data_IF_744824388660
#
_entry.id   IF_744824388660
#
_cell.length_a   1.000
_cell.length_b   1.000
_cell.length_c   1.000
_cell.angle_alpha   90.00
_cell.angle_beta   90.00
_cell.angle_gamma   90.00
#
_symmetry.space_group_name_H-M   'P 1'
#
loop_
_entity.id
_entity.type
_entity.pdbx_description
1 polymer ?
#
# COMPACT_ATOMS: atom_id res chain seq x y z
N UNK A 1 -12.47 -17.40 -17.62
CA UNK A 1 -13.02 -16.15 -17.24
C UNK A 1 -12.06 -15.88 -16.65
N UNK A 2 -11.42 -15.98 -16.13
CA UNK A 2 -9.99 -15.28 -15.40
C UNK A 2 -9.49 -14.46 -15.92
N UNK A 3 -8.77 -14.90 -17.08
CA UNK A 3 -7.71 -14.61 -18.41
C UNK A 3 -8.94 -13.29 -18.45
N UNK A 4 -10.16 -13.04 -18.78
CA UNK A 4 -10.94 -12.43 -19.30
C UNK A 4 -11.03 -10.99 -18.39
N UNK A 5 -10.99 -11.39 -17.37
CA UNK A 5 -11.05 -10.19 -15.98
C UNK A 5 -10.00 -9.68 -15.86
N UNK A 6 -8.66 -10.26 -16.43
CA UNK A 6 -7.44 -9.58 -16.05
C UNK A 6 -7.48 -9.11 -17.19
N UNK A 7 -7.61 -9.58 -18.71
CA UNK A 7 -7.56 -8.47 -19.61
C UNK A 7 -8.01 -7.18 -19.36
N UNK A 8 -9.57 -7.26 -18.84
CA UNK A 8 -10.21 -6.35 -18.74
C UNK A 8 -9.67 -5.25 -17.94
N UNK A 9 -8.84 -5.30 -16.43
CA UNK A 9 -8.07 -4.74 -15.94
C UNK A 9 -7.27 -4.00 -16.44
N UNK A 10 -6.31 -4.87 -17.32
CA UNK A 10 -4.61 -4.46 -17.84
C UNK A 10 -5.33 -2.97 -18.96
N UNK A 11 -6.12 -3.66 -19.40
CA UNK A 11 -6.66 -2.93 -20.85
C UNK A 11 -7.04 -1.25 -20.18
N UNK A 12 -7.50 -1.19 -19.15
CA UNK A 12 -7.93 0.09 -18.68
C UNK A 12 -6.82 1.48 -18.97
N UNK A 13 -7.37 2.63 -19.82
CA UNK A 13 -6.45 3.55 -19.76
C UNK A 13 -6.42 4.60 -18.30
N UNK A 14 -7.31 4.27 -17.33
CA UNK A 14 -7.27 4.35 -15.85
C UNK A 14 -5.68 3.90 -15.33
N UNK A 15 -4.89 2.88 -15.69
CA UNK A 15 -3.55 2.70 -15.43
C UNK A 15 -2.86 3.90 -15.55
N UNK A 16 -2.82 4.39 -16.79
CA UNK A 16 -1.75 5.02 -16.93
C UNK A 16 -2.32 6.37 -15.96
N UNK A 17 -3.32 6.63 -15.75
CA UNK A 17 -3.85 7.49 -15.12
C UNK A 17 -3.16 7.25 -13.63
N UNK A 18 -3.34 6.37 -13.08
CA UNK A 18 -3.14 6.40 -11.63
C UNK A 18 -2.00 5.99 -11.61
N UNK A 19 -0.97 5.56 -12.60
CA UNK A 19 0.44 5.30 -12.87
C UNK A 19 1.50 6.98 -12.44
N UNK A 20 0.48 7.88 -13.44
CA UNK A 20 1.29 9.05 -13.54
C UNK A 20 0.99 9.52 -12.28
N UNK A 21 -0.49 9.62 -11.37
CA UNK A 21 -0.88 10.37 -10.16
C UNK A 21 0.32 10.08 -9.29
N UNK A 22 0.40 8.25 -9.54
CA UNK A 22 1.04 7.54 -7.68
C UNK A 22 2.70 8.30 -7.66
N UNK A 23 3.22 8.72 -9.61
CA UNK A 23 4.72 9.02 -9.67
C UNK A 23 4.70 10.79 -9.10
N UNK A 24 3.79 11.76 -8.64
CA UNK A 24 3.76 12.93 -8.16
C UNK A 24 4.54 12.83 -6.92
N UNK A 25 4.36 12.01 -5.74
CA UNK A 25 4.92 11.83 -4.76
C UNK A 25 6.38 11.61 -4.70
N UNK A 26 6.70 10.41 -5.60
CA UNK A 26 7.61 9.90 -5.66
C UNK A 26 9.02 11.17 -5.94
N UNK A 27 8.58 11.66 -7.36
CA UNK A 27 8.92 12.91 -7.84
C UNK A 27 9.58 13.82 -6.43
N UNK A 28 8.54 14.22 -5.61
CA UNK A 28 8.83 15.34 -4.99
C UNK A 28 9.66 14.69 -4.09
N UNK A 29 9.02 13.42 -2.96
CA UNK A 29 10.38 12.74 -2.22
C UNK A 29 11.60 12.85 -2.74
N UNK A 30 11.74 12.57 -3.78
CA UNK A 30 13.31 12.59 -4.77
C UNK A 30 14.24 13.96 -4.67
N UNK A 31 13.37 14.91 -5.37
CA UNK A 31 13.68 16.03 -5.13
C UNK A 31 13.51 16.69 -3.75
N UNK A 32 13.30 16.12 -2.75
CA UNK A 32 13.38 16.77 -1.22
C UNK A 32 14.92 16.01 -0.69
N UNK A 33 15.06 14.73 -1.16
CA UNK A 33 16.11 13.90 -1.34
C UNK A 33 17.32 14.69 -1.90
N UNK A 34 17.73 15.15 -2.88
CA UNK A 34 18.33 15.54 -3.60
C UNK A 34 18.85 17.03 -2.50
N UNK A 35 17.84 18.09 -2.86
CA UNK A 35 18.15 19.14 -1.41
C UNK A 35 19.09 18.48 -0.05
N UNK A 36 18.71 17.82 0.88
CA UNK A 36 19.28 17.33 1.55
C UNK A 36 20.91 16.91 1.20
N UNK A 37 20.77 16.23 -0.02
CA UNK A 37 22.20 16.45 -0.50
C UNK A 37 22.90 17.19 -0.52
N UNK A 38 22.71 18.16 -0.81
CA UNK A 38 23.03 19.34 -1.34
C UNK A 38 23.50 20.17 -0.68
N UNK A 39 22.56 20.28 0.73
CA UNK A 39 23.13 20.84 2.02
C UNK A 39 24.18 20.22 2.83
N UNK A 40 24.45 18.88 2.61
CA UNK A 40 24.82 18.47 3.21
C UNK A 40 26.74 18.34 2.52
N UNK A 41 26.50 18.69 1.12
CA UNK A 41 27.72 18.76 0.67
C UNK A 41 28.11 20.34 0.73
N UNK A 42 27.58 21.38 1.16
CA UNK A 42 27.28 22.80 1.59
C UNK A 42 28.31 22.49 2.76
N UNK A 43 28.09 21.90 3.92
CA UNK A 43 28.24 21.74 5.22
C UNK A 43 29.93 20.86 4.67
N UNK A 44 30.27 19.73 3.98
CA UNK A 44 31.38 19.90 4.27
C UNK A 44 32.30 20.58 3.47
N UNK A 45 31.95 21.40 2.42
CA UNK A 45 32.63 22.18 1.94
C UNK A 45 33.09 23.64 2.39
N UNK A 46 32.04 23.98 3.63
CA UNK A 46 32.33 25.00 4.95
C UNK A 46 31.92 24.26 5.97
N UNK A 47 33.32 23.59 6.90
CA UNK A 47 32.97 23.06 8.16
C UNK A 47 32.53 23.92 9.38
N UNK A 48 31.44 23.76 10.23
CA UNK A 48 31.59 24.57 11.22
C UNK A 48 32.54 23.83 12.57
N UNK A 49 33.03 24.76 13.41
CA UNK A 49 33.75 24.52 14.05
C UNK A 49 33.40 23.01 14.88
N UNK A 50 32.46 23.03 15.21
CA UNK A 50 31.66 21.72 16.09
C UNK A 50 30.92 20.73 15.17
N UNK A 51 31.36 21.01 13.76
CA UNK A 51 30.71 19.77 12.95
C UNK A 51 31.72 18.48 12.97
N UNK A 52 31.03 17.01 13.55
CA UNK A 52 31.28 15.65 13.49
C UNK A 52 31.82 15.67 11.70
N UNK A 53 32.89 16.27 11.26
CA UNK A 53 33.28 15.98 9.63
C UNK A 53 33.04 14.79 9.26
N UNK A 54 33.94 13.54 10.11
CA UNK A 54 33.84 12.29 9.65
C UNK A 54 32.36 11.87 9.91
N UNK A 55 31.67 11.73 10.26
CA UNK A 55 29.95 11.14 10.02
C UNK A 55 29.30 11.84 8.82
N UNK A 56 29.39 13.48 9.11
CA UNK A 56 28.99 14.29 7.56
C UNK A 56 29.43 13.50 6.53
N UNK A 57 30.34 13.22 6.50
CA UNK A 57 31.64 12.97 4.90
C UNK A 57 30.78 10.99 4.66
N UNK A 58 30.43 10.61 5.84
CA UNK A 58 29.81 8.62 5.77
C UNK A 58 28.48 9.47 4.90
N UNK A 59 27.45 10.19 6.04
CA UNK A 59 26.17 10.51 5.21
C UNK A 59 26.17 10.93 4.57
N UNK A 60 26.98 12.06 3.62
CA UNK A 60 26.43 12.29 2.26
C UNK A 60 27.21 11.30 1.42
N UNK A 61 28.64 10.35 1.29
CA UNK A 61 28.43 8.87 0.60
C UNK A 61 27.71 8.26 1.05
N UNK A 62 26.57 7.80 1.77
CA UNK A 62 25.85 7.21 1.58
C UNK A 62 24.32 7.29 0.75
N UNK A 63 24.36 8.45 0.11
CA UNK A 63 23.32 8.77 -0.94
C UNK A 63 23.84 8.16 -2.40
N UNK A 64 23.74 7.38 -2.68
CA UNK A 64 23.51 6.55 -3.88
C UNK A 64 22.21 6.29 -4.35
N UNK A 65 22.42 5.62 -5.52
CA UNK A 65 20.76 5.82 -6.59
C UNK A 65 19.72 5.37 -5.64
N UNK A 66 20.32 4.47 -5.33
CA UNK A 66 19.15 2.99 -4.45
C UNK A 66 18.78 3.93 -3.09
N UNK A 67 19.74 4.60 -2.25
CA UNK A 67 19.52 5.21 -1.21
C UNK A 67 18.35 6.15 -1.76
N UNK A 68 17.91 6.87 -2.76
CA UNK A 68 16.49 7.69 -2.97
C UNK A 68 15.20 7.02 -3.12
N UNK A 69 15.48 5.53 -3.39
CA UNK A 69 14.67 4.80 -3.33
C UNK A 69 14.08 4.32 -2.34
N UNK A 70 14.92 3.78 -0.67
CA UNK A 70 14.46 3.43 0.44
C UNK A 70 13.89 4.92 0.67
N UNK A 71 14.38 5.99 0.70
CA UNK A 71 14.66 6.86 1.44
C UNK A 71 12.91 7.64 0.98
N UNK A 72 12.75 7.76 -0.24
CA UNK A 72 11.39 7.37 -1.06
C UNK A 72 9.99 6.46 0.13
N UNK A 73 10.78 4.62 0.00
CA UNK A 73 9.93 4.08 0.76
C UNK A 73 9.82 4.14 2.44
N UNK A 74 10.45 4.63 3.45
CA UNK A 74 10.93 4.96 4.38
C UNK A 74 10.09 6.30 5.26
N UNK A 75 10.01 7.17 3.99
CA UNK A 75 9.40 8.54 3.66
C UNK A 75 8.25 8.39 4.62
N UNK A 76 7.38 8.51 5.95
CA UNK A 76 6.08 8.55 6.21
C UNK A 76 5.13 9.40 5.44
N UNK A 77 6.04 10.95 4.79
CA UNK A 77 4.51 11.75 4.85
C UNK A 77 4.41 11.59 2.91
N UNK A 78 5.39 11.20 2.55
CA UNK A 78 5.37 10.88 0.97
C UNK A 78 4.92 9.74 0.83
N UNK A 79 4.85 8.67 0.96
CA UNK A 79 4.68 7.13 1.20
C UNK A 79 2.67 6.77 1.77
N UNK A 80 2.71 7.85 2.89
CA UNK A 80 1.14 7.64 2.90
C UNK A 80 0.54 8.48 1.88
N UNK A 81 0.82 9.61 1.37
CA UNK A 81 0.94 9.96 0.01
C UNK A 81 0.01 9.38 -0.97
N UNK A 82 1.51 9.12 -1.56
CA UNK A 82 1.35 7.56 -2.42
C UNK A 82 0.35 5.93 -2.17
N UNK A 83 0.55 5.45 -0.98
CA UNK A 83 -0.45 4.92 -0.38
C UNK A 83 -1.98 4.85 -0.71
N UNK A 84 -2.44 6.34 -0.14
CA UNK A 84 -3.46 7.03 -0.49
C UNK A 84 -4.66 7.16 -1.90
N UNK A 85 -3.36 7.53 -2.64
CA UNK A 85 -3.64 7.97 -4.41
C UNK A 85 -4.07 6.11 -4.83
N UNK A 86 -3.10 5.30 -4.43
CA UNK A 86 -3.14 3.50 -4.65
C UNK A 86 -4.58 3.29 -4.60
N UNK A 87 -4.98 3.62 -2.92
CA UNK A 87 -6.08 3.18 -2.49
C UNK A 87 -7.45 3.64 -3.66
N UNK A 88 -7.14 4.66 -3.54
CA UNK A 88 -8.31 5.93 -4.41
C UNK A 88 -8.38 5.29 -6.19
N UNK A 89 -7.16 5.22 -6.32
CA UNK A 89 -7.11 4.84 -7.69
C UNK A 89 -7.65 3.03 -7.64
N UNK A 90 -7.20 1.90 -7.11
CA UNK A 90 -7.96 0.80 -6.86
C UNK A 90 -9.04 0.50 -6.57
N UNK A 91 -9.99 1.96 -5.89
CA UNK A 91 -11.36 1.75 -5.07
C UNK A 91 -12.26 2.05 -6.14
N UNK A 92 -11.61 3.18 -7.31
CA UNK A 92 -12.35 3.49 -8.56
C UNK A 92 -12.54 2.41 -9.36
N UNK A 93 -10.95 1.81 -9.71
CA UNK A 93 -10.77 0.88 -10.66
C UNK A 93 -11.59 -0.47 -10.72
N UNK A 94 -11.37 -1.21 -9.28
CA UNK A 94 -11.69 -2.22 -9.48
C UNK A 94 -13.67 -2.41 -8.63
N UNK A 95 -13.62 -1.40 -7.86
CA UNK A 95 -14.67 -1.43 -7.05
C UNK A 95 -15.95 -0.93 -7.83
N UNK A 96 -15.42 -0.08 -8.76
CA UNK A 96 -16.76 0.48 -9.59
C UNK A 96 -17.30 -0.79 -10.56
N UNK A 97 -16.38 -1.16 -11.38
CA UNK A 97 -15.94 -2.47 -12.31
C UNK A 97 -16.62 -3.87 -11.46
N UNK A 98 -16.53 -4.11 -10.44
CA UNK A 98 -17.27 -5.50 -9.46
C UNK A 98 -19.09 -4.68 -9.43
N UNK A 99 -19.01 -3.55 -9.03
CA UNK A 99 -20.71 -3.22 -8.73
C UNK A 99 -21.33 -2.97 -10.27
N UNK A 100 -20.71 -2.13 -11.05
CA UNK A 100 -21.69 -2.50 -12.58
C UNK A 100 -21.72 -3.71 -12.89
N UNK A 101 -20.87 -4.38 -12.79
CA UNK A 101 -21.25 -6.13 -13.36
C UNK A 101 -22.02 -6.91 -12.87
N UNK A 102 -21.84 -6.55 -11.25
CA UNK A 102 -22.88 -6.95 -10.71
C UNK A 102 -24.45 -6.72 -11.05
N UNK A 103 -24.63 -5.12 -10.89
CA UNK A 103 -25.77 -4.32 -11.34
C UNK A 103 -26.42 -4.51 -12.60
N UNK A 104 -25.26 -5.20 -13.74
CA UNK A 104 -26.34 -5.33 -14.55
C UNK A 104 -26.42 -6.56 -15.21
N UNK A 105 -27.64 -6.30 -16.17
CA UNK A 105 -28.77 -7.76 -16.58
C UNK A 105 -27.31 -9.07 -16.96
N UNK A 106 -26.68 -8.22 -17.86
CA UNK A 106 -25.44 -9.36 -18.02
C UNK A 106 -24.66 -9.80 -17.39
N UNK A 107 -24.23 -9.32 -15.83
CA UNK A 107 -23.92 -10.14 -14.38
C UNK A 107 -24.76 -10.89 -13.92
N UNK A 108 -25.71 -10.95 -14.17
CA UNK A 108 -26.85 -11.78 -13.45
C UNK A 108 -27.19 -13.01 -14.66
N UNK A 109 -26.98 -12.70 -16.01
CA UNK A 109 -26.51 -13.85 -16.96
C UNK A 109 -25.31 -14.74 -16.70
N UNK A 110 -24.56 -14.10 -16.40
CA UNK A 110 -23.01 -15.02 -16.08
C UNK A 110 -23.34 -15.70 -14.79
N UNK A 111 -23.58 -15.20 -13.82
CA UNK A 111 -23.62 -15.36 -12.61
C UNK A 111 -24.91 -16.66 -12.02
N UNK A 112 -25.54 -16.64 -13.25
CA UNK A 112 -26.73 -17.71 -12.89
C UNK A 112 -25.89 -18.80 -13.94
N UNK A 113 -25.08 -18.80 -14.83
CA UNK A 113 -24.69 -19.95 -15.82
C UNK A 113 -23.30 -20.13 -14.84
N UNK A 114 -22.64 -19.42 -14.19
CA UNK A 114 -21.37 -19.72 -14.02
C UNK A 114 -21.14 -20.37 -12.81
N UNK A 115 -23.00 -20.26 -11.83
CA UNK A 115 -23.02 -20.19 -10.00
C UNK A 115 -21.56 -19.10 -9.27
N UNK A 116 -22.73 -18.52 -8.74
CA UNK A 116 -21.74 -17.27 -7.82
C UNK A 116 -20.83 -17.17 -7.51
N UNK A 117 -20.91 -18.73 -6.51
CA UNK A 117 -19.69 -18.38 -5.78
C UNK A 117 -18.14 -18.97 -6.76
N UNK A 118 -18.49 -19.10 -8.34
CA UNK A 118 -17.02 -19.36 -8.59
C UNK A 118 -16.65 -18.40 -9.28
N UNK A 119 -18.02 -17.52 -9.74
CA UNK A 119 -17.63 -16.00 -10.35
C UNK A 119 -16.70 -15.36 -9.03
N UNK A 120 -17.21 -15.37 -8.20
CA UNK A 120 -16.74 -14.65 -6.99
C UNK A 120 -15.39 -14.76 -6.74
N UNK A 121 -14.98 -15.94 -6.77
CA UNK A 121 -13.91 -16.37 -6.30
C UNK A 121 -12.80 -15.91 -7.85
N UNK A 122 -13.43 -16.33 -8.91
CA UNK A 122 -12.42 -15.76 -10.12
C UNK A 122 -12.37 -14.21 -10.39
N UNK A 123 -13.21 -13.61 -9.79
CA UNK A 123 -13.15 -11.60 -9.96
C UNK A 123 -11.76 -11.45 -8.63
N UNK A 124 -11.50 -11.90 -7.87
CA UNK A 124 -10.77 -11.36 -6.41
C UNK A 124 -9.43 -12.09 -6.97
N UNK A 125 -9.55 -13.65 -7.67
CA UNK A 125 -8.19 -13.98 -8.08
C UNK A 125 -7.97 -12.89 -9.25
N UNK A 126 -8.34 -12.29 -10.22
CA UNK A 126 -8.32 -11.43 -10.76
C UNK A 126 -7.61 -10.26 -10.81
N UNK A 127 -8.68 -9.60 -9.26
CA UNK A 127 -8.15 -8.24 -8.43
C UNK A 127 -6.74 -8.51 -7.75
N UNK A 128 -6.41 -9.53 -7.29
CA UNK A 128 -4.95 -10.24 -6.59
C UNK A 128 -3.84 -9.81 -7.77
N UNK A 129 -4.34 -11.09 -8.92
CA UNK A 129 -3.07 -10.77 -9.56
C UNK A 129 -2.92 -9.70 -10.17
N UNK A 130 -3.41 -8.72 -10.38
CA UNK A 130 -3.65 -7.43 -11.50
C UNK A 130 -2.92 -6.49 -9.96
N UNK A 131 -3.34 -6.59 -9.10
CA UNK A 131 -3.45 -5.75 -7.77
C UNK A 131 -1.00 -6.04 -7.89
N UNK A 132 -0.89 -7.03 -7.65
CA UNK A 132 0.40 -7.85 -7.45
C UNK A 132 1.20 -7.18 -8.64
N UNK A 133 0.21 -7.34 -10.20
CA UNK A 133 1.43 -7.23 -11.39
C UNK A 133 1.27 -5.89 -11.42
N UNK A 134 0.68 -5.19 -11.10
CA UNK A 134 0.45 -3.46 -11.20
C UNK A 134 1.40 -2.86 -9.95
N UNK A 135 1.89 -3.32 -9.09
CA UNK A 135 2.54 -2.97 -7.67
C UNK A 135 3.95 -3.33 -8.37
N UNK A 136 3.67 -4.38 -8.37
CA UNK A 136 5.35 -5.31 -9.11
C UNK A 136 6.14 -4.00 -9.79
N UNK A 137 5.23 -4.22 -10.87
CA UNK A 137 5.56 -3.46 -12.26
C UNK A 137 6.29 -2.16 -12.17
N UNK A 138 5.09 -1.35 -11.29
CA UNK A 138 5.40 -0.20 -11.12
C UNK A 138 6.64 -0.23 -9.84
N UNK A 139 7.31 -1.05 -9.27
CA UNK A 139 8.36 -0.28 -8.42
C UNK A 139 9.50 -0.78 -8.98
N UNK A 140 9.10 -1.76 -10.26
CA UNK A 140 10.55 -2.50 -10.93
C UNK A 140 10.64 -1.25 -11.70
N UNK A 141 9.91 -0.63 -12.70
CA UNK A 141 10.01 0.48 -13.30
C UNK A 141 10.69 1.35 -12.91
N UNK A 142 10.32 1.99 -11.30
CA UNK A 142 11.05 2.75 -10.86
C UNK A 142 12.19 2.61 -10.27
N UNK A 143 12.63 1.36 -9.75
CA UNK A 143 14.05 1.31 -9.38
C UNK A 143 14.73 1.08 -10.21
N UNK A 144 14.25 0.91 -11.72
CA UNK A 144 15.24 0.67 -13.12
C UNK A 144 15.40 2.27 -13.18
N UNK A 145 14.51 3.01 -13.24
CA UNK A 145 14.54 4.46 -13.69
C UNK A 145 15.87 5.67 -12.75
N UNK A 146 15.63 4.73 -11.26
CA UNK A 146 16.33 5.73 -10.25
C UNK A 146 17.86 5.00 -10.50
N UNK A 147 17.90 3.79 -10.50
CA UNK A 147 19.31 3.33 -10.96
C UNK A 147 19.93 3.89 -12.04
N UNK A 148 19.03 4.28 -13.27
CA UNK A 148 19.88 5.00 -14.37
C UNK A 148 20.14 6.69 -14.09
N UNK A 149 18.72 7.18 -13.29
CA UNK A 149 18.91 8.46 -12.88
C UNK A 149 20.36 8.57 -11.81
N UNK A 150 20.84 7.91 -11.52
CA UNK A 150 21.65 7.48 -10.21
C UNK A 150 22.88 8.19 -10.37
N UNK A 151 23.37 8.23 -11.50
CA UNK A 151 24.40 9.06 -11.88
C UNK A 151 24.55 10.73 -12.24
N UNK A 152 23.39 10.53 -12.32
CA UNK A 152 22.71 12.60 -11.99
C UNK A 152 22.75 12.96 -10.45
N UNK A 153 22.40 12.07 -9.40
CA UNK A 153 22.20 12.26 -7.74
C UNK A 153 22.95 11.76 -7.09
N UNK A 154 24.07 10.68 -7.64
CA UNK A 154 25.12 10.27 -7.01
C UNK A 154 26.68 10.39 -7.42
N UNK A 155 27.26 10.74 -7.01
CA UNK A 155 29.05 10.76 -7.58
C UNK A 155 29.39 9.23 -7.36
N UNK A 156 28.79 8.63 -6.71
CA UNK A 156 29.37 7.26 -6.80
C UNK A 156 28.28 6.43 -7.26
N UNK A 157 28.71 5.84 -8.38
CA UNK A 157 27.99 4.93 -9.65
C UNK A 157 28.42 3.25 -9.17
N UNK A 158 28.84 3.15 -7.96
CA UNK A 158 29.35 1.71 -7.87
C UNK A 158 29.09 0.76 -6.86
N UNK A 159 28.54 1.55 -5.71
CA UNK A 159 28.31 0.90 -4.55
C UNK A 159 26.88 0.96 -4.20
N UNK A 160 26.68 0.41 -4.86
CA UNK A 160 24.96 -0.12 -5.17
C UNK A 160 24.04 -0.71 -4.02
N UNK A 161 25.14 -1.20 -3.07
CA UNK A 161 24.74 -1.43 -2.01
C UNK A 161 24.98 -1.33 -0.47
N UNK A 162 26.21 -0.16 -0.17
CA UNK A 162 26.20 0.46 0.89
C UNK A 162 25.54 0.87 1.79
N UNK A 163 25.10 0.03 3.23
CA UNK A 163 23.82 0.42 4.00
C UNK A 163 22.47 0.28 3.58
N UNK A 164 22.47 -0.48 2.26
CA UNK A 164 20.67 -0.76 1.98
C UNK A 164 20.12 -2.35 2.23
N UNK A 165 19.21 -2.60 2.84
CA UNK A 165 18.60 -4.07 3.10
C UNK A 165 17.42 -4.20 2.13
N UNK A 166 17.94 -4.81 0.90
CA UNK A 166 17.01 -5.29 -0.18
C UNK A 166 15.85 -5.98 0.07
N UNK A 167 15.93 -6.90 1.35
CA UNK A 167 15.11 -7.54 1.90
C UNK A 167 13.83 -6.80 2.83
N UNK A 168 14.26 -5.42 3.21
CA UNK A 168 13.09 -4.90 3.95
C UNK A 168 12.93 -4.18 2.58
N UNK A 169 12.98 -3.58 1.40
CA UNK A 169 12.29 -3.12 0.63
C UNK A 169 11.41 -4.16 -0.05
N UNK A 170 11.80 -5.32 -0.92
CA UNK A 170 10.87 -6.61 -1.07
C UNK A 170 9.52 -6.64 0.09
N UNK A 171 9.87 -6.96 1.04
CA UNK A 171 9.14 -7.05 2.30
C UNK A 171 8.03 -6.19 2.32
N UNK A 172 8.45 -4.79 2.71
CA UNK A 172 7.69 -3.92 2.37
C UNK A 172 6.61 -3.41 1.17
N UNK A 173 7.43 -4.02 0.08
CA UNK A 173 6.48 -4.04 -1.46
C UNK A 173 5.30 -5.19 -1.16
N UNK A 174 5.59 -6.22 -0.10
CA UNK A 174 4.92 -7.41 -0.45
C UNK A 174 3.16 -7.11 1.14
N UNK A 175 3.95 -6.52 2.14
CA UNK A 175 3.27 -5.42 3.22
C UNK A 175 2.07 -4.86 1.98
N UNK A 176 2.34 -3.71 1.07
CA UNK A 176 1.76 -2.97 0.64
C UNK A 176 0.53 -3.83 -0.62
N UNK A 177 1.21 -5.07 -1.29
CA UNK A 177 0.40 -5.54 -1.84
C UNK A 177 -0.60 -6.21 -0.94
N UNK A 178 -0.21 -6.79 0.08
CA UNK A 178 -0.97 -7.78 1.14
C UNK A 178 -2.16 -6.59 1.54
N UNK A 179 -2.04 -5.69 1.92
CA UNK A 179 -3.04 -4.59 2.57
C UNK A 179 -3.96 -3.86 1.62
N UNK A 180 -3.29 -3.96 0.20
CA UNK A 180 -4.35 -3.26 -0.93
C UNK A 180 -5.01 -4.55 -1.33
N UNK A 181 -4.78 -5.53 -1.73
CA UNK A 181 -5.57 -6.47 -1.45
C UNK A 181 -6.57 -7.11 -0.73
N UNK A 182 -6.03 -7.01 0.44
CA UNK A 182 -7.26 -7.21 1.50
C UNK A 182 -8.48 -6.32 1.59
N UNK A 183 -8.23 -4.48 1.57
CA UNK A 183 -8.99 -3.87 1.50
C UNK A 183 -10.11 -3.64 -0.16
N UNK A 184 -9.18 -3.95 -0.79
CA UNK A 184 -9.95 -4.29 -2.38
C UNK A 184 -10.46 -5.03 -2.62
N UNK A 185 -10.66 -6.15 -2.02
CA UNK A 185 -11.36 -7.66 -1.62
C UNK A 185 -12.79 -7.24 -0.73
N UNK A 186 -12.18 -6.52 0.39
CA UNK A 186 -13.56 -6.28 1.03
C UNK A 186 -14.32 -5.51 0.28
N UNK A 187 -14.15 -4.25 -0.33
CA UNK A 187 -14.82 -3.55 -1.10
C UNK A 187 -15.45 -4.34 -2.20
N UNK A 188 -14.90 -5.47 -2.52
CA UNK A 188 -15.37 -6.01 -4.20
C UNK A 188 -16.90 -6.58 -3.29
N UNK A 189 -16.51 -7.45 -2.39
CA UNK A 189 -17.30 -8.54 -1.03
C UNK A 189 -18.23 -7.26 -0.44
N UNK A 190 -18.13 -5.80 -0.35
CA UNK A 190 -19.17 -4.72 0.11
C UNK A 190 -20.39 -4.67 -0.63
N UNK A 191 -19.85 -4.77 -2.09
CA UNK A 191 -20.80 -4.31 -3.32
C UNK A 191 -22.39 -5.09 -3.25
N UNK A 192 -22.53 -6.01 -2.14
CA UNK A 192 -24.06 -7.05 -2.04
C UNK A 192 -24.57 -6.29 -1.20
N UNK A 193 -23.93 -5.67 -0.01
CA UNK A 193 -24.60 -4.87 0.73
C UNK A 193 -25.21 -3.62 0.60
N UNK A 194 -24.01 -3.13 0.00
CA UNK A 194 -24.03 -1.28 -0.39
C UNK A 194 -24.84 -1.24 -1.84
N UNK A 195 -25.96 -0.27 -2.32
CA UNK A 195 -26.16 -0.16 -3.34
C UNK A 195 -25.16 0.95 -4.25
N UNK A 196 -24.57 2.16 -2.91
CA UNK A 196 -23.98 3.05 -3.17
C UNK A 196 -23.19 3.31 -3.87
N UNK A 197 -22.61 3.15 -5.15
CA UNK A 197 -21.49 2.97 -5.82
C UNK A 197 -19.96 3.68 -5.04
N UNK A 198 -20.55 5.44 -5.06
CA UNK A 198 -19.24 5.80 -4.37
C UNK A 198 -19.08 5.75 -3.06
N UNK A 199 -19.71 4.67 -1.93
CA UNK A 199 -19.49 4.42 -0.99
C UNK A 199 -18.58 3.26 -0.88
N UNK A 200 -18.60 2.51 -1.94
CA UNK A 200 -17.35 1.01 -2.21
C UNK A 200 -16.44 1.93 -2.72
N UNK A 201 -16.16 2.61 -3.72
CA UNK A 201 -15.18 3.12 -4.04
C UNK A 201 -14.39 4.00 -3.04
N UNK A 202 -15.26 4.83 -2.06
CA UNK A 202 -13.90 5.14 -1.07
C UNK A 202 -13.93 4.51 -0.49
N UNK A 203 -14.48 3.50 0.07
CA UNK A 203 -14.01 2.36 1.55
C UNK A 203 -12.71 2.08 1.64
N UNK A 204 -12.01 1.80 0.29
CA UNK A 204 -10.35 1.82 1.12
C UNK A 204 -10.20 2.57 1.70
N UNK A 205 -9.91 3.96 1.38
CA UNK A 205 -9.49 5.55 1.91
C UNK A 205 -10.15 5.58 3.45
N UNK A 206 -11.48 5.31 3.41
CA UNK A 206 -12.25 5.55 4.99
C UNK A 206 -11.60 4.56 5.78
N UNK A 207 -11.07 3.33 5.68
CA UNK A 207 -10.88 1.81 6.12
C UNK A 207 -9.47 2.45 6.57
N UNK A 208 -8.23 2.78 5.77
CA UNK A 208 -7.32 3.56 5.91
C UNK A 208 -7.00 4.65 6.97
N UNK A 209 -7.98 5.64 6.60
CA UNK A 209 -7.89 6.73 7.27
C UNK A 209 -8.25 6.48 8.58
N UNK A 210 -9.44 6.06 8.78
CA UNK A 210 -9.58 5.64 10.02
C UNK A 210 -9.17 4.80 11.02
N UNK A 211 -8.34 3.65 10.33
CA UNK A 211 -7.43 3.60 11.08
C UNK A 211 -6.65 4.04 11.62
N UNK A 212 -5.54 5.01 11.13
CA UNK A 212 -4.40 5.67 11.04
C UNK A 212 -4.86 6.79 12.65
N UNK A 213 -6.75 7.05 12.42
CA UNK A 213 -6.90 8.32 13.67
C UNK A 213 -7.37 7.55 14.87
N UNK A 214 -7.72 6.15 14.53
CA UNK A 214 -8.36 5.33 15.93
C UNK A 214 -7.17 5.41 16.85
N UNK A 215 -6.24 5.92 17.01
CA UNK A 215 -5.27 5.58 18.08
C UNK A 215 -5.23 7.15 18.75
N UNK A 216 -5.09 7.90 17.73
CA UNK A 216 -5.00 9.31 18.52
C UNK A 216 -6.58 9.82 18.73
N UNK A 217 -7.47 9.15 18.31
CA UNK A 217 -8.98 9.64 19.04
C UNK A 217 -8.85 8.66 20.81
N UNK A 218 -8.37 7.69 20.01
CA UNK A 218 -8.37 6.94 21.86
C UNK A 218 -7.46 7.41 22.80
N UNK A 219 -5.96 8.41 22.51
CA UNK A 219 -5.23 8.68 23.38
C UNK A 219 -5.78 10.10 23.51
N UNK A 220 -6.50 10.41 22.88
CA UNK A 220 -6.76 12.35 23.54
C UNK A 220 -7.80 12.13 24.12
N UNK A 221 -8.95 11.33 23.67
CA UNK A 221 -10.48 10.85 24.58
C UNK A 221 -10.33 9.66 26.05
N UNK A 222 -9.44 9.20 26.14
CA UNK A 222 -9.68 8.39 26.67
C UNK A 222 -8.67 8.25 28.00
N UNK A 223 -7.97 8.48 28.22
CA UNK A 223 -7.24 9.45 29.42
C UNK A 223 -7.32 8.57 30.74
N UNK A 224 -6.30 7.12 30.63
CA UNK A 224 -6.53 6.04 31.49
C UNK A 224 -7.47 4.82 31.86
N UNK A 225 -8.82 5.05 30.70
CA UNK A 225 -9.71 4.14 30.99
C UNK A 225 -9.33 3.09 30.42
N UNK A 226 -8.90 2.86 29.39
CA UNK A 226 -8.86 1.62 28.95
C UNK A 226 -7.15 1.14 28.05
N UNK A 227 -6.24 0.40 28.43
CA UNK A 227 -5.45 0.43 28.05
C UNK A 227 -5.01 -1.13 26.98
N UNK A 228 -6.03 -1.83 27.52
CA UNK A 228 -6.99 -2.57 26.19
C UNK A 228 -6.67 -2.02 25.18
N UNK A 229 -8.05 -0.79 24.97
CA UNK A 229 -8.60 -0.75 23.99
C UNK A 229 -7.50 0.12 22.73
N UNK A 230 -6.63 1.34 23.79
CA UNK A 230 -5.38 1.91 23.24
C UNK A 230 -4.23 0.81 22.25
N UNK A 231 -4.11 -0.35 23.19
CA UNK A 231 -3.11 -1.81 22.45
C UNK A 231 -3.91 -1.88 21.09
N UNK A 232 -5.23 -2.45 21.18
CA UNK A 232 -5.91 -2.64 19.79
C UNK A 232 -6.11 -1.45 18.59
N UNK A 233 -6.01 -0.27 19.28
CA UNK A 233 -5.56 0.79 18.59
C UNK A 233 -4.55 1.21 17.48
N UNK A 234 -3.64 0.78 18.18
CA UNK A 234 -2.41 0.94 17.49
C UNK A 234 -1.80 -0.55 17.14
N UNK A 235 -2.55 -0.87 17.47
CA UNK A 235 -2.03 -2.61 16.14
C UNK A 235 -2.45 -2.98 15.25
N UNK A 236 -4.07 -2.24 14.95
CA UNK A 236 -4.47 -1.82 14.09
C UNK A 236 -4.37 -1.16 12.78
N UNK A 237 -3.02 0.24 13.09
CA UNK A 237 -2.73 1.42 13.16
C UNK A 237 -2.22 0.97 11.17
N UNK A 238 -2.56 1.62 9.91
CA UNK A 238 -2.01 1.18 8.97
C UNK A 238 -0.75 1.41 8.31
N UNK A 239 -0.63 2.99 8.74
CA UNK A 239 0.57 3.66 8.67
C UNK A 239 1.97 2.56 9.18
N UNK A 240 1.45 2.02 10.76
CA UNK A 240 2.56 1.45 11.32
C UNK A 240 2.60 0.18 10.91
N UNK A 241 1.71 -0.13 10.29
CA UNK A 241 1.46 -1.98 9.83
C UNK A 241 2.83 -1.87 8.22
N UNK A 242 2.00 -0.95 7.96
CA UNK A 242 2.85 -0.26 6.22
C UNK A 242 4.57 -0.53 6.31
N UNK A 243 4.86 0.69 7.51
CA UNK A 243 6.28 0.98 7.75
C UNK A 243 7.08 0.16 8.63
N UNK A 244 6.60 -0.59 8.89
CA UNK A 244 7.01 -1.53 10.74
C UNK A 244 8.54 -1.93 10.40
N UNK A 245 9.03 -2.24 8.99
CA UNK A 245 10.43 -2.68 8.63
C UNK A 245 11.02 -1.26 8.63
N UNK A 246 10.68 -0.52 9.22
CA UNK A 246 11.76 0.73 8.81
C UNK A 246 11.56 1.21 10.31
N UNK A 247 10.90 0.72 11.31
CA UNK A 247 10.90 1.34 12.70
C UNK A 247 12.12 0.58 13.26
N UNK A 248 12.52 1.15 14.42
CA UNK A 248 13.75 0.24 15.23
C UNK A 248 13.50 -0.68 16.50
N UNK A 249 14.41 -1.91 15.37
CA UNK A 249 13.74 -2.80 16.59
C UNK A 249 14.88 -2.85 18.19
N UNK A 250 13.98 -2.68 19.55
CA UNK A 250 14.44 -2.86 20.41
C UNK A 250 14.91 -3.88 21.09
N UNK A 251 15.80 -4.75 21.75
CA UNK A 251 15.80 -5.70 22.30
C UNK A 251 14.52 -6.19 23.26
N UNK A 252 13.63 -7.54 22.65
CA UNK A 252 12.82 -8.26 23.54
C UNK A 252 11.37 -7.72 22.36
N UNK A 253 11.20 -7.19 20.84
CA UNK A 253 10.67 -7.11 20.18
C UNK A 253 10.27 -8.02 19.19
N UNK A 254 10.59 -9.26 18.74
CA UNK A 254 10.13 -9.97 18.19
C UNK A 254 8.72 -10.61 18.67
N UNK A 255 8.18 -10.58 19.53
CA UNK A 255 7.16 -10.54 19.78
C UNK A 255 6.33 -9.34 19.61
N UNK A 256 6.75 -8.11 19.50
CA UNK A 256 6.17 -6.78 18.87
C UNK A 256 5.74 -6.46 17.60
N UNK A 257 6.82 -6.90 16.99
CA UNK A 257 7.26 -7.09 15.61
C UNK A 257 5.82 -7.76 15.10
N UNK A 258 5.88 -9.28 15.53
CA UNK A 258 4.85 -10.43 15.10
C UNK A 258 3.41 -9.42 15.57
N UNK A 259 3.09 -9.32 16.51
CA UNK A 259 1.80 -8.68 16.73
C UNK A 259 1.62 -7.33 16.19
N UNK A 260 2.37 -6.58 15.79
CA UNK A 260 1.93 -5.50 14.78
C UNK A 260 1.90 -6.12 13.11
N UNK A 261 2.88 -6.67 12.89
CA UNK A 261 2.67 -7.13 11.32
C UNK A 261 1.71 -8.14 11.22
N UNK A 262 0.93 -9.16 11.95
CA UNK A 262 0.39 -9.99 11.97
C UNK A 262 -1.09 -8.86 12.37
N UNK A 263 -1.71 -8.55 13.03
CA UNK A 263 -2.49 -8.60 13.79
C UNK A 263 -3.61 -7.96 12.33
N UNK A 264 -2.85 -6.87 12.09
CA UNK A 264 -3.95 -5.99 10.47
C UNK A 264 -4.38 -6.30 9.28
N UNK A 265 -3.43 -7.41 8.98
CA UNK A 265 -3.62 -8.60 8.02
C UNK A 265 -4.54 -9.62 8.96
N UNK A 266 -4.60 -10.30 9.86
CA UNK A 266 -5.43 -10.99 10.12
C UNK A 266 -6.78 -10.58 10.12
N UNK A 267 -6.79 -9.57 10.96
CA UNK A 267 -8.24 -8.76 11.11
C UNK A 267 -8.92 -8.42 9.62
N UNK A 268 -8.59 -8.17 9.05
CA UNK A 268 -8.60 -7.56 7.52
C UNK A 268 -9.11 -9.36 6.63
N UNK A 269 -8.66 -10.07 7.02
CA UNK A 269 -8.49 -11.55 6.36
C UNK A 269 -9.61 -12.20 7.35
N UNK A 270 -10.13 -11.98 8.40
CA UNK A 270 -11.38 -12.25 9.38
C UNK A 270 -12.50 -11.38 8.62
N UNK A 271 -12.39 -10.47 8.43
CA UNK A 271 -13.28 -9.36 7.93
C UNK A 271 -13.70 -10.04 6.66
N UNK A 272 -12.87 -10.18 5.92
CA UNK A 272 -13.33 -10.95 4.22
C UNK A 272 -13.61 -12.06 4.34
N UNK A 273 -13.09 -12.55 5.13
CA UNK A 273 -13.77 -14.12 5.02
C UNK A 273 -15.46 -14.36 5.82
N UNK A 274 -15.54 -13.29 6.35
CA UNK A 274 -17.37 -13.26 7.00
C UNK A 274 -17.94 -12.43 5.89
N UNK A 275 -17.53 -11.87 4.95
CA UNK A 275 -18.44 -11.27 4.45
C UNK A 275 -18.31 -11.96 2.87
N UNK A 276 -17.44 -12.97 2.46
CA UNK A 276 -17.25 -13.78 1.10
C UNK A 276 -18.52 -14.46 1.77
N UNK A 277 -18.23 -15.24 2.92
CA UNK A 277 -19.04 -16.45 3.58
C UNK A 277 -21.20 -15.92 3.37
N UNK A 278 -21.24 -14.85 4.14
CA UNK A 278 -22.36 -13.93 3.79
C UNK A 278 -22.88 -13.76 2.65
N UNK A 279 -22.05 -13.38 1.70
CA UNK A 279 -22.29 -12.47 0.08
C UNK A 279 -22.55 -14.26 -0.25
N UNK A 280 -22.18 -15.46 -0.51
CA UNK A 280 -22.91 -16.28 -0.85
C UNK A 280 -23.96 -16.99 -0.76
N UNK A 281 -24.11 -17.08 0.92
CA UNK A 281 -24.87 -17.25 1.16
C UNK A 281 -26.67 -16.36 0.45
N UNK A 282 -26.58 -15.48 0.49
CA UNK A 282 -27.31 -14.78 0.50
C UNK A 282 -27.71 -14.59 -1.35
N UNK A 283 -26.79 -14.93 -1.83
CA UNK A 283 -26.88 -14.98 -3.71
C UNK A 283 -27.03 -16.39 -4.37
N UNK A 284 -26.18 -17.01 -3.67
CA UNK A 284 -26.88 -18.28 -3.71
C UNK A 284 -27.82 -18.83 -4.08
N UNK A 285 -29.13 -18.25 -3.23
CA UNK A 285 -30.15 -18.81 -3.26
C UNK A 285 -31.12 -18.04 -4.07
N UNK A 286 -30.55 -16.93 -4.68
CA UNK A 286 -31.15 -15.55 -5.00
C UNK A 286 -31.04 -15.96 -7.15
N UNK A 287 -30.00 -16.64 -7.14
CA UNK A 287 -29.86 -16.82 -8.48
C UNK A 287 -29.44 -18.32 -8.95
N UNK A 288 -30.55 -19.02 -8.45
CA UNK A 288 -30.93 -20.32 -8.88
C UNK A 288 -32.15 -20.41 -9.04
N UNK A 289 -32.69 -19.91 -10.49
CA UNK A 289 -34.23 -20.08 -10.67
C UNK A 289 -34.45 -20.17 -12.27
#
# INVERSE_FOLDING_TARGET
MLQKELVRYFKSKFNIFIAVVITIPVVLSYYMTFVEKKQWAEQIQSPQEDMNLATTIEIYNSYTSMAFFDKFLSSTDYYIIFVILLLIGFGIHLGFQTHSVLLSGYGNLIMARVVYKKYLQTVLKAQFLYIFSFIVCYFSVLAFFTYITGAVYSTQRATLWINMNPWQMIGHILLLITFIYLLVGITTLLSFLLKNKYFIQAFPIIVYTLTMFIDAFIEMNLNNIMSGLGIVGAVLRSDFYLLILYMPIQEGTIKYFLSFALSLPIFLIALCTILYLLNIKVHSKEYIV
#
